data_IF_748292586370
#
_entry.id   IF_748292586370
#
_cell.length_a   1.000
_cell.length_b   1.000
_cell.length_c   1.000
_cell.angle_alpha   90.00
_cell.angle_beta   90.00
_cell.angle_gamma   90.00
#
_symmetry.space_group_name_H-M   'P 1'
#
loop_
_entity.id
_entity.type
_entity.pdbx_description
1 polymer ?
#
# COMPACT_ATOMS: atom_id res chain seq x y z
N UNK A 1 -12.46 16.13 10.94
CA UNK A 1 -12.31 14.79 11.83
C UNK A 1 -11.04 14.16 11.02
N UNK A 2 -9.54 13.96 11.32
CA UNK A 2 -8.42 13.01 10.90
C UNK A 2 -8.47 11.53 11.41
N UNK A 3 -8.56 11.50 10.15
CA UNK A 3 -8.57 9.79 10.05
C UNK A 3 -7.40 8.91 10.88
N UNK A 4 -7.58 7.73 11.53
CA UNK A 4 -6.15 7.30 11.94
C UNK A 4 -6.06 5.80 11.54
N UNK A 5 -4.88 5.72 10.78
CA UNK A 5 -4.16 4.67 10.05
C UNK A 5 -4.19 3.69 11.30
N UNK A 6 -4.57 2.01 10.37
CA UNK A 6 -5.07 1.04 11.24
C UNK A 6 -3.32 0.28 11.14
N UNK A 7 -3.48 -0.91 11.77
CA UNK A 7 -2.03 -1.99 11.46
C UNK A 7 -2.68 -2.41 10.46
N UNK A 8 -1.82 -2.65 9.57
CA UNK A 8 -1.78 -3.60 8.32
C UNK A 8 -1.38 -2.44 6.71
N UNK A 9 -1.87 -2.47 6.00
CA UNK A 9 -2.01 -1.44 4.88
C UNK A 9 -2.75 -0.79 4.59
N UNK A 10 -2.39 0.72 4.76
CA UNK A 10 -2.94 1.69 4.59
C UNK A 10 -2.88 2.62 2.87
N UNK A 11 -3.66 2.70 2.37
CA UNK A 11 -3.88 3.50 1.57
C UNK A 11 -4.42 5.17 1.19
N UNK A 12 -3.46 6.14 0.71
CA UNK A 12 -3.86 7.53 1.38
C UNK A 12 -3.42 8.18 0.40
N UNK A 13 -4.60 9.11 -0.93
CA UNK A 13 -4.01 9.84 -1.39
C UNK A 13 -3.41 10.98 -1.46
N UNK A 14 -2.27 11.41 -2.46
CA UNK A 14 -1.35 12.90 -1.84
C UNK A 14 -2.08 14.10 -1.63
N UNK A 15 -3.37 13.87 -1.97
CA UNK A 15 -4.86 14.98 -1.76
C UNK A 15 -4.93 15.31 -0.14
N UNK A 16 -5.22 13.89 0.56
CA UNK A 16 -5.76 13.65 1.54
C UNK A 16 -4.62 14.40 2.38
N UNK A 17 -3.30 13.84 2.39
CA UNK A 17 -2.33 14.67 3.17
C UNK A 17 -2.13 16.22 2.84
N UNK A 18 -2.45 16.89 1.68
CA UNK A 18 -2.25 18.06 1.05
C UNK A 18 -3.61 19.14 1.87
N UNK A 19 -4.84 18.10 2.07
CA UNK A 19 -5.98 19.13 3.07
C UNK A 19 -5.77 18.85 4.32
N UNK A 20 -4.48 17.91 4.79
CA UNK A 20 -4.88 17.91 6.23
C UNK A 20 -5.44 17.01 6.78
N UNK A 21 -6.41 16.18 5.91
CA UNK A 21 -7.11 14.85 6.34
C UNK A 21 -6.08 13.70 7.06
N UNK A 22 -4.83 13.52 6.51
CA UNK A 22 -4.38 12.60 7.07
C UNK A 22 -3.20 13.29 7.24
N UNK A 23 -2.05 12.52 7.72
CA UNK A 23 -0.27 12.93 8.20
C UNK A 23 0.77 11.39 7.34
N UNK A 24 1.83 11.65 7.23
CA UNK A 24 2.67 11.25 6.87
C UNK A 24 3.20 10.92 7.96
N UNK A 25 3.68 9.51 8.19
CA UNK A 25 4.98 8.65 9.23
C UNK A 25 6.41 9.24 9.21
N UNK A 26 6.74 9.43 10.11
CA UNK A 26 8.36 9.96 10.60
C UNK A 26 9.14 9.20 9.56
N UNK A 27 8.83 7.44 9.56
CA UNK A 27 10.01 6.70 8.41
C UNK A 27 9.28 6.65 7.16
N UNK A 28 10.23 7.11 6.07
CA UNK A 28 9.60 6.93 5.34
C UNK A 28 10.65 6.54 3.89
N UNK A 29 9.96 5.74 3.09
CA UNK A 29 10.70 4.21 2.50
C UNK A 29 10.00 4.82 1.09
N UNK A 30 10.61 4.43 -0.03
CA UNK A 30 10.41 4.19 -1.49
C UNK A 30 9.84 2.90 -1.80
N UNK A 31 8.81 2.47 -2.56
CA UNK A 31 8.40 1.48 -2.93
C UNK A 31 9.49 0.01 -3.15
N UNK A 32 10.21 0.85 -3.71
CA UNK A 32 12.04 -0.51 -4.30
C UNK A 32 12.49 -0.55 -2.81
N UNK A 33 13.01 0.26 -1.84
CA UNK A 33 13.73 0.12 -0.47
C UNK A 33 12.91 -0.98 0.35
N UNK A 34 11.28 -0.41 0.05
CA UNK A 34 10.58 -0.91 1.70
C UNK A 34 10.68 -2.25 0.41
N UNK A 35 9.92 -2.96 -0.81
CA UNK A 35 10.03 -4.16 -1.06
C UNK A 35 11.27 -5.14 -0.55
N UNK A 36 12.75 -4.20 -0.95
CA UNK A 36 13.97 -5.03 -0.49
C UNK A 36 14.31 -5.28 1.05
N UNK A 37 13.57 -4.18 1.67
CA UNK A 37 14.01 -4.70 3.32
C UNK A 37 12.75 -5.28 3.40
N UNK A 38 11.58 -5.89 2.93
CA UNK A 38 10.97 -6.54 3.35
C UNK A 38 11.40 -8.07 2.83
N UNK A 39 11.42 -8.58 1.75
CA UNK A 39 12.33 -9.83 1.13
C UNK A 39 13.40 -10.07 1.78
N UNK A 40 14.23 -8.99 2.34
CA UNK A 40 15.76 -9.51 3.11
C UNK A 40 15.65 -9.61 3.92
N UNK A 41 14.53 -9.44 5.00
CA UNK A 41 13.65 -9.59 6.29
C UNK A 41 14.44 -8.67 7.79
N UNK A 42 15.04 -7.08 6.97
CA UNK A 42 15.52 -6.13 7.33
C UNK A 42 14.58 -5.15 8.26
N UNK A 43 13.44 -5.30 7.59
CA UNK A 43 12.28 -4.09 7.54
C UNK A 43 12.06 -4.56 9.25
N UNK A 44 11.91 -4.23 10.37
CA UNK A 44 11.60 -3.29 11.61
C UNK A 44 10.28 -3.43 11.87
N UNK A 45 9.41 -3.87 12.97
CA UNK A 45 8.06 -3.10 13.58
C UNK A 45 8.28 -1.77 13.29
N UNK A 46 7.14 -1.17 12.80
CA UNK A 46 6.64 0.14 13.47
C UNK A 46 5.96 0.64 12.12
N UNK A 47 5.94 2.25 12.60
CA UNK A 47 4.86 2.81 11.26
C UNK A 47 5.67 3.50 10.06
N UNK A 48 5.27 3.11 8.75
CA UNK A 48 5.85 3.69 7.75
C UNK A 48 5.01 4.01 7.01
N UNK A 49 5.69 5.80 6.06
CA UNK A 49 5.19 5.82 4.47
C UNK A 49 6.08 5.61 3.29
N UNK A 50 5.13 4.31 2.44
CA UNK A 50 5.40 4.20 1.35
C UNK A 50 5.29 4.68 0.38
N UNK A 51 5.92 5.67 -0.54
CA UNK A 51 5.89 6.30 -1.17
C UNK A 51 6.39 5.78 -2.93
N UNK A 52 6.08 5.99 -4.10
CA UNK A 52 6.41 5.62 -5.32
C UNK A 52 5.90 4.49 -6.18
N UNK A 53 4.70 4.15 -5.51
CA UNK A 53 3.33 2.58 -5.84
C UNK A 53 3.39 3.09 -6.98
N UNK A 54 2.73 4.22 -7.08
CA UNK A 54 1.86 4.86 -8.49
C UNK A 54 2.53 4.07 -9.81
N UNK A 55 4.55 4.48 -9.60
CA UNK A 55 5.51 4.79 -10.02
C UNK A 55 6.18 3.44 -10.71
N UNK A 56 5.52 2.64 -10.03
CA UNK A 56 6.11 1.21 -9.84
C UNK A 56 5.75 0.63 -11.35
N UNK A 57 4.06 0.98 -11.13
CA UNK A 57 3.50 0.69 -12.64
C UNK A 57 3.81 1.46 -14.16
N UNK A 58 4.23 2.48 -13.68
CA UNK A 58 4.38 3.39 -15.07
C UNK A 58 6.10 2.94 -15.61
N UNK A 59 7.44 3.02 -14.32
CA UNK A 59 8.66 3.09 -14.97
C UNK A 59 9.24 1.99 -15.45
N UNK A 60 8.34 0.64 -15.28
CA UNK A 60 9.06 -0.67 -15.72
C UNK A 60 8.22 -0.91 -16.83
N UNK A 61 9.22 -0.94 -17.58
CA UNK A 61 8.43 -1.32 -19.55
C UNK A 61 7.34 -3.36 -18.78
N UNK A 62 7.33 -3.56 -17.64
CA UNK A 62 7.04 -4.62 -17.52
C UNK A 62 5.08 -4.49 -17.22
N UNK A 63 4.16 -5.26 -18.24
CA UNK A 63 2.33 -4.76 -17.95
C UNK A 63 2.56 -4.98 -16.25
N UNK A 64 1.21 -3.96 -16.12
CA UNK A 64 0.68 -3.90 -14.93
C UNK A 64 0.70 -5.34 -14.03
N UNK A 65 0.05 -6.47 -14.85
CA UNK A 65 -0.23 -7.78 -14.45
C UNK A 65 0.94 -8.27 -13.78
N UNK A 66 2.25 -8.49 -14.24
CA UNK A 66 4.11 -8.99 -13.68
C UNK A 66 3.94 -7.91 -12.53
N UNK A 67 3.52 -6.24 -12.80
CA UNK A 67 4.08 -5.82 -11.60
C UNK A 67 3.40 -6.14 -10.22
N UNK A 68 1.92 -6.19 -10.54
CA UNK A 68 0.41 -6.73 -9.36
C UNK A 68 1.58 -8.44 -9.05
N UNK A 69 1.74 -9.03 -9.94
CA UNK A 69 2.31 -10.44 -9.14
C UNK A 69 3.57 -10.52 -8.50
N UNK A 70 4.40 -9.85 -8.89
CA UNK A 70 5.23 -9.57 -8.33
C UNK A 70 5.56 -8.94 -6.74
N UNK A 71 4.19 -8.02 -7.00
CA UNK A 71 4.03 -7.09 -5.21
C UNK A 71 3.44 -8.47 -4.23
N UNK A 72 2.29 -9.35 -5.28
CA UNK A 72 1.83 -10.00 -4.65
C UNK A 72 2.81 -11.45 -3.86
N UNK A 73 3.66 -11.74 -4.55
CA UNK A 73 4.44 -12.61 -4.27
C UNK A 73 4.97 -12.44 -3.17
N UNK A 74 5.79 -11.05 -3.13
CA UNK A 74 6.54 -10.13 -2.08
C UNK A 74 5.90 -10.22 -1.19
N UNK A 75 4.75 -9.28 -0.63
CA UNK A 75 3.47 -8.75 0.65
C UNK A 75 2.81 -9.96 0.86
N UNK A 76 2.86 -11.03 0.05
CA UNK A 76 1.96 -12.38 0.20
C UNK A 76 3.10 -13.76 0.76
N UNK A 77 4.28 -13.33 0.84
CA UNK A 77 4.70 -14.52 1.88
C UNK A 77 4.33 -14.84 2.99
N UNK A 78 4.08 -15.75 3.35
CA UNK A 78 3.79 -15.87 5.31
C UNK A 78 5.23 -15.86 6.06
N UNK A 79 6.53 -15.54 5.93
CA UNK A 79 7.16 -15.26 6.54
C UNK A 79 7.17 -13.42 7.02
N UNK A 80 6.56 -13.12 5.46
CA UNK A 80 7.19 -11.28 5.68
C UNK A 80 5.72 -11.07 6.71
N UNK A 81 4.38 -12.01 6.08
CA UNK A 81 3.18 -11.91 6.91
C UNK A 81 3.29 -11.52 8.08
N UNK A 82 3.94 -12.53 8.81
CA UNK A 82 3.88 -13.23 10.38
C UNK A 82 4.37 -12.05 11.14
N UNK A 83 5.94 -11.53 10.51
CA UNK A 83 6.34 -10.58 11.02
C UNK A 83 5.77 -9.18 11.04
N UNK A 84 5.43 -8.95 10.17
CA UNK A 84 4.18 -7.13 9.63
C UNK A 84 3.14 -7.61 10.40
N UNK A 85 2.28 -8.63 10.63
CA UNK A 85 1.53 -8.85 11.52
C UNK A 85 1.58 -8.70 13.04
N UNK A 86 2.73 -9.97 13.22
CA UNK A 86 2.58 -10.37 14.67
C UNK A 86 3.54 -8.86 15.31
N UNK A 87 4.00 -8.43 14.75
CA UNK A 87 4.37 -6.94 15.14
C UNK A 87 3.28 -5.74 15.43
N UNK A 88 2.44 -5.66 15.11
CA UNK A 88 1.15 -4.11 15.24
C UNK A 88 1.91 -2.90 13.72
N UNK A 89 2.72 -3.79 12.90
CA UNK A 89 3.20 -2.76 11.87
C UNK A 89 1.71 -2.05 11.12
N UNK A 90 2.37 -0.74 11.07
CA UNK A 90 1.10 0.64 9.98
C UNK A 90 2.29 0.48 8.60
N UNK A 91 1.56 0.15 7.44
CA UNK A 91 2.00 0.47 6.85
C UNK A 91 1.42 1.48 5.57
N UNK A 92 1.87 2.71 5.32
CA UNK A 92 0.71 3.58 4.63
C UNK A 92 1.72 3.89 2.86
N UNK A 93 0.70 2.86 2.06
CA UNK A 93 1.53 3.89 0.73
C UNK A 93 0.62 5.06 0.39
N UNK A 94 1.29 5.78 -0.15
CA UNK A 94 0.49 7.02 -0.70
C UNK A 94 0.70 7.39 -2.27
N UNK A 95 -0.66 7.26 -2.52
CA UNK A 95 -1.26 7.12 -4.04
C UNK A 95 -1.24 8.40 -4.57
N UNK A 96 -0.17 8.65 -5.59
CA UNK A 96 -0.06 9.79 -6.48
C UNK A 96 -0.83 9.47 -7.46
N UNK A 97 -2.66 9.97 -7.38
CA UNK A 97 -3.28 9.96 -8.08
C UNK A 97 -4.79 9.63 -6.92
N UNK A 98 -5.64 8.95 -7.94
CA UNK A 98 -6.82 8.76 -7.56
C UNK A 98 -7.39 7.09 -6.85
N UNK A 99 -8.18 7.13 -5.84
CA UNK A 99 -8.01 5.85 -5.77
C UNK A 99 -9.93 6.11 -6.04
N UNK A 100 -10.19 5.08 -7.07
CA UNK A 100 -11.32 4.77 -7.56
C UNK A 100 -12.40 3.39 -6.88
N UNK A 101 -13.48 3.97 -6.77
CA UNK A 101 -14.26 2.50 -6.01
C UNK A 101 -15.29 2.44 -7.20
N UNK A 102 -14.89 1.02 -7.51
CA UNK A 102 -15.92 0.38 -8.39
C UNK A 102 -15.97 -1.19 -7.69
N UNK A 103 -16.16 -1.83 -8.82
CA UNK A 103 -16.16 -3.64 -8.11
C UNK A 103 -15.39 -3.96 -7.31
N UNK A 104 -14.09 -3.14 -7.42
CA UNK A 104 -12.92 -3.47 -6.56
C UNK A 104 -12.18 -2.06 -6.27
N UNK A 105 -11.24 -2.25 -5.43
CA UNK A 105 -10.38 -0.26 -4.87
C UNK A 105 -9.26 -0.66 -6.03
N UNK A 106 -9.27 0.56 -6.89
CA UNK A 106 -8.34 0.90 -8.20
C UNK A 106 -7.34 2.19 -7.35
N UNK A 107 -6.32 1.55 -7.88
CA UNK A 107 -5.69 3.08 -8.01
C UNK A 107 -5.84 3.57 -9.80
N UNK A 108 -5.62 4.44 -9.76
CA UNK A 108 -6.15 5.35 -11.36
C UNK A 108 -4.55 6.15 -11.15
N UNK A 109 -3.24 5.59 -12.72
CA UNK A 109 -2.12 6.04 -12.45
C UNK A 109 -2.35 6.37 -14.06
N UNK A 110 -2.41 7.71 -14.60
CA UNK A 110 -2.34 8.09 -15.87
C UNK A 110 -3.81 7.47 -16.82
N UNK A 111 -3.61 6.57 -17.69
CA UNK A 111 -5.15 6.53 -18.20
C UNK A 111 -5.35 4.95 -18.11
N UNK A 112 -4.42 4.02 -16.42
CA UNK A 112 -4.63 3.08 -16.21
C UNK A 112 -5.76 3.00 -14.81
N UNK A 113 -5.93 1.79 -14.46
CA UNK A 113 -6.72 1.71 -13.57
C UNK A 113 -6.30 0.26 -13.24
N UNK A 114 -5.45 0.40 -11.84
CA UNK A 114 -4.78 -0.78 -11.38
C UNK A 114 -5.59 -1.16 -10.27
N UNK A 115 -5.79 -2.52 -10.08
CA UNK A 115 -6.98 -3.07 -8.97
C UNK A 115 -5.86 -3.38 -8.28
N UNK A 116 -6.45 -3.01 -6.82
CA UNK A 116 -5.34 -3.15 -5.32
C UNK A 116 -6.11 -4.30 -4.79
N UNK A 117 -6.62 -5.23 -4.74
CA UNK A 117 -7.31 -6.46 -4.36
C UNK A 117 -6.55 -7.28 -4.60
N UNK A 118 -5.78 -7.31 -6.06
CA UNK A 118 -5.34 -8.45 -6.64
C UNK A 118 -3.57 -8.63 -5.96
N UNK A 119 -3.01 -7.36 -5.11
CA UNK A 119 -2.21 -7.05 -4.49
C UNK A 119 -2.40 -7.85 -3.35
N UNK A 120 -3.36 -6.87 -2.55
CA UNK A 120 -2.95 -6.83 -1.12
C UNK A 120 -4.36 -8.02 -0.61
N UNK A 121 -4.46 -8.63 -1.38
CA UNK A 121 -5.00 -10.36 -0.94
C UNK A 121 -6.69 -9.84 0.30
N UNK A 122 -6.88 -8.89 0.69
CA UNK A 122 -7.83 -8.71 0.78
C UNK A 122 -9.13 -7.85 0.57
N UNK A 123 -10.41 -7.78 1.61
CA UNK A 123 -11.57 -6.61 1.27
C UNK A 123 -10.66 -5.50 1.93
N UNK A 124 -11.00 -4.56 0.89
CA UNK A 124 -10.26 -2.78 1.21
C UNK A 124 -11.47 -2.49 1.98
N UNK A 125 -11.54 -1.97 3.14
CA UNK A 125 -12.71 -0.95 4.01
C UNK A 125 -11.79 0.32 3.76
N UNK A 126 -13.26 1.32 3.10
CA UNK A 126 -12.95 2.22 3.64
C UNK A 126 -13.24 3.23 4.93
N UNK A 127 -11.75 4.04 5.51
CA UNK A 127 -11.74 4.30 6.14
C UNK A 127 -12.45 6.06 6.40
N UNK A 128 -11.92 6.56 5.13
CA UNK A 128 -12.25 8.05 4.85
C UNK A 128 -12.59 7.96 3.37
N UNK A 129 -12.90 9.37 2.36
CA UNK A 129 -12.87 9.81 1.19
C UNK A 129 -11.64 9.38 0.48
N UNK A 130 -10.63 9.40 1.10
CA UNK A 130 -9.21 9.15 0.23
C UNK A 130 -8.09 8.09 1.06
N UNK A 131 -8.97 7.02 2.44
CA UNK A 131 -8.22 6.31 2.81
C UNK A 131 -9.13 5.06 2.87
N UNK A 132 -8.08 4.05 2.72
CA UNK A 132 -8.68 2.98 2.87
C UNK A 132 -7.16 2.40 3.43
N UNK A 133 -7.82 1.07 3.96
CA UNK A 133 -7.59 -0.14 4.48
C UNK A 133 -7.60 -1.59 4.64
N UNK A 134 -6.28 -2.19 3.85
CA UNK A 134 -6.62 -3.59 3.98
C UNK A 134 -5.48 -4.59 5.24
N UNK A 135 -6.13 -5.33 5.88
CA UNK A 135 -5.55 -6.30 6.96
C UNK A 135 -3.77 -7.03 6.00
N UNK A 136 -3.10 -7.47 7.26
CA UNK A 136 -2.06 -7.82 6.56
C UNK A 136 -2.55 -9.78 6.68
N UNK A 137 -3.59 -9.78 5.36
CA UNK A 137 -4.41 -10.68 5.17
C UNK A 137 -4.06 -12.35 5.93
N UNK A 138 -5.15 -12.35 6.80
CA UNK A 138 -5.39 -13.47 7.87
C UNK A 138 -6.06 -14.61 6.58
N UNK A 139 -4.43 -15.45 6.88
CA UNK A 139 -5.38 -16.89 6.52
C UNK A 139 -6.11 -17.55 7.19
#
# INVERSE_FOLDING_TARGET
MRIVPMKGYNFITRSAISRGDAKEFRQKLSIIEFLRRVKSHELKPGEYTVFGLSELFTRFGCGVEQVSQLLLDILNDSSVKNRLDGSGSVVQFIINGELVTGRYLSMRVEEQEIPLTPIFGTILKQLGKNHYHAEFSIS
#
